data_IF_814608618942
#
_entry.id   IF_814608618942
#
_cell.length_a   1.000
_cell.length_b   1.000
_cell.length_c   1.000
_cell.angle_alpha   90.00
_cell.angle_beta   90.00
_cell.angle_gamma   90.00
#
_symmetry.space_group_name_H-M   'P 1'
#
loop_
_entity.id
_entity.type
_entity.pdbx_description
1 polymer ?
#
# COMPACT_ATOMS: atom_id res chain seq x y z
N UNK A 1 -2.21 -6.64 8.07
CA UNK A 1 -1.67 -6.63 6.51
C UNK A 1 -2.62 -8.44 6.53
N UNK A 2 -1.78 -9.37 7.15
CA UNK A 2 -2.65 -10.57 6.56
C UNK A 2 -4.10 -11.12 6.79
N UNK A 3 -4.98 -10.18 8.00
CA UNK A 3 -6.18 -10.40 7.72
C UNK A 3 -7.27 -9.51 6.86
N UNK A 4 -6.63 -8.09 6.41
CA UNK A 4 -7.54 -7.17 5.97
C UNK A 4 -6.97 -7.19 4.17
N UNK A 5 -5.79 -7.63 3.85
CA UNK A 5 -5.02 -8.18 2.34
C UNK A 5 -5.77 -8.60 1.73
N UNK A 6 -6.30 -9.98 2.02
CA UNK A 6 -6.91 -11.00 1.09
C UNK A 6 -8.00 -10.16 0.37
N UNK A 7 -8.99 -9.50 1.22
CA UNK A 7 -10.22 -8.77 0.72
C UNK A 7 -9.45 -7.16 -0.08
N UNK A 8 -8.70 -6.94 0.34
CA UNK A 8 -8.33 -5.32 -0.48
C UNK A 8 -7.49 -5.29 -1.55
N UNK A 9 -6.01 -6.47 -1.73
CA UNK A 9 -5.49 -6.63 -2.90
C UNK A 9 -5.31 -5.35 -3.12
N UNK A 10 -4.14 -4.37 -1.60
CA UNK A 10 -3.84 -3.50 -1.59
C UNK A 10 -2.28 -3.57 -2.17
N UNK A 11 -1.49 -4.96 -1.66
CA UNK A 11 -0.59 -5.01 -2.18
C UNK A 11 0.17 -5.92 -3.27
N UNK A 12 0.77 -5.89 -4.06
CA UNK A 12 0.89 -7.20 -5.45
C UNK A 12 2.05 -7.89 -5.02
N UNK A 13 2.92 -7.25 -4.08
CA UNK A 13 4.45 -7.68 -3.51
C UNK A 13 4.59 -7.21 -1.96
N UNK A 14 4.09 -8.21 -1.44
CA UNK A 14 4.07 -7.91 0.18
C UNK A 14 5.71 -8.18 0.17
N UNK A 15 6.16 -7.42 1.66
CA UNK A 15 7.57 -7.62 2.24
C UNK A 15 7.71 -7.39 3.36
N UNK A 16 7.33 -8.64 4.39
CA UNK A 16 7.19 -8.23 5.88
C UNK A 16 8.36 -8.69 6.19
N UNK A 17 8.98 -9.52 5.82
CA UNK A 17 10.30 -9.42 5.81
C UNK A 17 11.93 -8.50 6.13
N UNK A 18 11.44 -8.20 5.05
CA UNK A 18 12.34 -6.80 5.17
C UNK A 18 11.81 -5.53 5.94
N UNK A 19 10.96 -5.68 5.58
CA UNK A 19 10.49 -4.32 6.82
C UNK A 19 10.74 -5.06 7.98
N UNK A 20 10.41 -6.22 8.53
CA UNK A 20 11.33 -6.35 10.07
C UNK A 20 12.68 -6.69 10.08
N UNK A 21 13.53 -6.87 9.13
CA UNK A 21 14.65 -6.70 9.14
C UNK A 21 15.12 -4.90 8.84
N UNK A 22 14.41 -4.60 8.32
CA UNK A 22 14.90 -2.81 8.26
C UNK A 22 14.37 -2.24 10.26
N UNK A 23 13.41 -3.03 10.21
CA UNK A 23 12.87 -2.32 12.07
C UNK A 23 13.99 -2.70 12.88
N UNK A 24 14.77 -4.20 12.33
CA UNK A 24 15.56 -4.60 13.82
C UNK A 24 16.88 -3.51 13.48
N UNK A 25 17.36 -3.38 12.43
CA UNK A 25 18.72 -2.64 12.03
C UNK A 25 18.06 -1.07 12.37
N UNK A 26 16.99 -0.49 12.67
CA UNK A 26 16.75 0.72 13.17
C UNK A 26 16.61 0.92 14.81
N UNK A 27 16.46 -0.60 15.59
CA UNK A 27 16.12 -0.75 16.66
C UNK A 27 18.10 -0.44 17.29
N UNK A 28 18.63 -1.39 16.19
CA UNK A 28 20.09 -1.21 16.19
C UNK A 28 20.82 -0.35 16.35
N UNK A 29 20.23 0.72 15.35
CA UNK A 29 20.99 2.04 15.65
C UNK A 29 20.83 2.93 16.84
N UNK A 30 19.52 2.90 17.07
CA UNK A 30 19.00 3.88 18.18
C UNK A 30 19.77 3.03 19.55
N UNK A 31 20.02 1.89 20.12
CA UNK A 31 20.65 1.59 20.58
C UNK A 31 22.25 1.73 20.76
N UNK A 32 22.71 2.16 19.54
CA UNK A 32 23.73 2.92 19.44
C UNK A 32 24.26 4.53 19.78
N UNK A 33 23.02 4.50 20.10
CA UNK A 33 22.82 6.47 20.15
C UNK A 33 22.66 7.75 18.50
N UNK A 34 22.72 6.39 17.75
CA UNK A 34 22.32 7.15 16.14
C UNK A 34 20.91 8.01 16.54
N UNK A 35 21.03 8.97 15.83
CA UNK A 35 19.96 10.08 15.72
C UNK A 35 18.66 9.45 14.23
N UNK A 36 17.78 9.59 14.87
CA UNK A 36 16.63 8.64 14.23
C UNK A 36 16.27 9.62 12.98
N UNK A 37 16.26 9.18 11.96
CA UNK A 37 15.54 9.96 10.69
C UNK A 37 14.36 10.36 10.71
N UNK A 38 13.94 11.29 10.27
CA UNK A 38 12.72 11.86 10.61
C UNK A 38 11.44 10.54 10.07
N UNK A 39 11.42 9.40 9.17
CA UNK A 39 10.62 8.50 8.83
C UNK A 39 10.88 7.47 9.91
N UNK A 40 12.01 7.60 10.77
CA UNK A 40 12.11 6.15 11.95
C UNK A 40 10.69 5.35 12.26
N UNK A 41 10.98 4.11 11.91
CA UNK A 41 9.65 3.10 12.01
C UNK A 41 8.41 3.70 11.29
N UNK A 42 8.82 4.23 10.06
CA UNK A 42 7.26 4.64 9.55
C UNK A 42 6.94 3.39 8.52
N UNK A 43 5.71 2.78 8.23
CA UNK A 43 5.56 1.59 7.44
C UNK A 43 4.93 2.38 6.24
N UNK A 44 5.91 1.86 5.29
CA UNK A 44 5.00 2.73 3.99
C UNK A 44 5.24 1.62 2.73
N UNK A 45 4.17 1.84 2.21
CA UNK A 45 3.69 1.00 0.95
C UNK A 45 4.39 1.50 -0.18
N UNK A 46 4.74 1.35 -1.25
CA UNK A 46 5.64 1.88 -2.08
C UNK A 46 5.05 1.76 -3.33
N UNK A 47 4.73 2.63 -4.29
CA UNK A 47 3.86 2.08 -5.53
C UNK A 47 4.30 1.60 -6.38
N UNK A 48 4.02 0.53 -7.22
CA UNK A 48 4.57 -0.48 -8.03
C UNK A 48 5.10 -0.13 -9.03
N UNK A 49 5.27 1.13 -9.35
CA UNK A 49 5.35 1.97 -10.59
C UNK A 49 7.21 2.44 -10.17
N UNK A 50 7.86 2.65 -8.57
CA UNK A 50 8.92 3.30 -8.29
C UNK A 50 9.83 1.95 -8.25
N UNK A 51 11.02 1.95 -9.24
CA UNK A 51 12.15 0.60 -8.85
C UNK A 51 12.38 0.96 -7.29
N UNK A 52 12.70 -0.67 -6.73
CA UNK A 52 13.10 -0.54 -5.30
C UNK A 52 13.77 -1.60 -5.42
N UNK A 53 15.32 -2.29 -4.82
CA UNK A 53 16.41 -2.73 -5.08
C UNK A 53 16.18 -3.92 -4.34
N UNK A 54 16.17 -5.39 -5.19
CA UNK A 54 15.82 -6.73 -4.48
C UNK A 54 14.64 -6.76 -4.15
N UNK A 55 13.27 -6.05 -5.18
CA UNK A 55 12.00 -6.21 -4.46
C UNK A 55 11.36 -6.13 -6.25
N UNK A 56 10.48 -7.09 -6.46
CA UNK A 56 9.89 -7.55 -7.72
C UNK A 56 9.10 -5.74 -7.80
N UNK A 57 9.32 -5.27 -8.93
CA UNK A 57 8.46 -4.19 -9.55
C UNK A 57 8.02 -4.60 -10.70
N UNK A 58 6.35 -4.47 -10.88
CA UNK A 58 5.73 -5.00 -11.81
C UNK A 58 5.48 -3.97 -13.06
N UNK A 59 5.14 -2.66 -12.85
CA UNK A 59 4.64 -1.35 -13.43
C UNK A 59 2.98 -1.84 -13.38
N UNK A 60 2.32 -2.86 -12.80
CA UNK A 60 1.33 -3.57 -13.08
C UNK A 60 1.13 -4.11 -14.21
N UNK A 61 2.06 -4.45 -14.94
CA UNK A 61 2.27 -4.96 -16.64
C UNK A 61 3.16 -6.61 -16.42
N UNK A 62 2.16 -7.02 -17.76
CA UNK A 62 2.76 -8.20 -18.28
C UNK A 62 4.43 -8.32 -18.59
N UNK A 63 4.76 -6.66 -19.05
CA UNK A 63 6.34 -7.37 -19.53
C UNK A 63 7.33 -7.11 -18.64
N UNK A 64 6.87 -6.24 -17.06
CA UNK A 64 7.57 -6.26 -16.21
C UNK A 64 7.45 -7.36 -14.89
N UNK A 65 6.73 -8.18 -15.28
CA UNK A 65 6.18 -9.31 -14.27
C UNK A 65 6.91 -9.59 -12.97
N UNK A 66 8.70 -10.30 -14.13
CA UNK A 66 9.41 -10.62 -13.64
C UNK A 66 10.45 -9.86 -12.79
N UNK A 67 10.60 -8.55 -13.30
CA UNK A 67 11.52 -7.43 -12.95
C UNK A 67 12.03 -7.30 -11.78
N UNK A 68 12.84 -7.66 -11.06
CA UNK A 68 13.60 -6.98 -9.73
C UNK A 68 15.11 -5.76 -9.92
N UNK A 69 14.30 -5.24 -9.70
CA UNK A 69 15.64 -3.62 -10.03
C UNK A 69 17.10 -4.45 -8.97
N UNK A 70 18.16 -3.74 -10.03
CA UNK A 70 19.09 -3.71 -8.71
C UNK A 70 19.18 -2.45 -7.81
N UNK A 71 18.77 -1.45 -8.37
CA UNK A 71 18.75 0.19 -7.94
C UNK A 71 17.29 0.73 -7.18
N UNK A 72 17.64 1.42 -6.34
CA UNK A 72 16.51 2.26 -5.45
C UNK A 72 16.32 3.49 -6.06
N UNK A 73 14.79 3.65 -6.80
CA UNK A 73 14.56 5.36 -6.81
C UNK A 73 14.32 6.05 -6.38
N UNK A 74 15.40 7.33 -6.79
CA UNK A 74 15.70 8.39 -6.09
C UNK A 74 14.74 8.48 -4.84
N UNK A 75 13.31 8.81 -4.93
CA UNK A 75 12.18 8.53 -4.06
C UNK A 75 12.33 7.63 -2.80
N UNK A 76 12.71 6.55 -2.96
CA UNK A 76 12.34 4.99 -2.43
C UNK A 76 13.91 5.28 -1.59
N UNK A 77 14.91 5.35 -2.08
CA UNK A 77 16.53 5.80 -1.25
C UNK A 77 16.10 6.52 -0.34
N UNK A 78 15.90 7.89 -0.49
CA UNK A 78 15.31 8.84 0.57
C UNK A 78 14.39 8.41 1.28
N UNK A 79 13.30 8.05 1.27
CA UNK A 79 12.83 7.48 2.28
C UNK A 79 13.10 6.64 3.19
N UNK A 80 14.04 5.29 2.73
CA UNK A 80 14.72 4.62 3.37
C UNK A 80 15.40 5.23 4.20
N UNK A 81 16.51 5.93 3.44
CA UNK A 81 17.26 6.55 4.55
C UNK A 81 16.77 7.26 5.17
N UNK A 82 15.51 7.99 5.54
CA UNK A 82 14.89 8.67 6.32
C UNK A 82 14.46 7.50 7.23
N UNK A 83 14.63 6.66 7.50
CA UNK A 83 14.10 5.43 8.68
C UNK A 83 12.93 4.91 8.53
N UNK A 84 12.27 4.79 6.78
CA UNK A 84 10.65 4.03 6.72
C UNK A 84 10.90 2.90 6.38
N UNK A 85 10.22 1.87 6.73
CA UNK A 85 10.32 0.47 6.54
C UNK A 85 9.31 0.23 5.19
N UNK A 86 9.53 -0.30 4.07
CA UNK A 86 9.16 -1.20 2.94
C UNK A 86 7.79 -2.16 3.27
N UNK A 87 6.87 -1.80 3.91
CA UNK A 87 6.06 -3.24 4.22
C UNK A 87 5.57 -3.60 3.17
N UNK A 88 5.76 -3.64 1.16
CA UNK A 88 5.52 -3.91 -0.15
C UNK A 88 5.26 -3.21 -1.14
N UNK A 89 5.06 -3.52 -2.32
CA UNK A 89 4.47 -3.20 -3.18
C UNK A 89 3.22 -2.95 -3.32
N UNK A 90 2.66 -1.43 -3.85
CA UNK A 90 0.90 -1.38 -3.84
C UNK A 90 0.70 -1.50 -5.19
N UNK A 91 -0.38 -2.45 -5.16
CA UNK A 91 -1.15 -2.62 -7.00
C UNK A 91 -1.29 -1.45 -7.39
N UNK A 92 -1.37 -1.65 -8.88
CA UNK A 92 -1.32 -0.30 -9.46
C UNK A 92 -1.53 -0.58 -11.19
N UNK A 93 -2.40 0.66 -11.78
CA UNK A 93 -3.08 0.13 -13.12
C UNK A 93 -2.07 -0.24 -14.00
N UNK A 94 -1.25 -0.80 -15.20
CA UNK A 94 -0.42 -1.22 -16.26
C UNK A 94 -0.49 0.42 -16.04
N UNK A 95 1.03 0.56 -15.86
CA UNK A 95 2.25 1.92 -16.36
C UNK A 95 1.31 3.31 -15.38
N UNK A 96 0.46 3.43 -14.24
CA UNK A 96 -0.14 4.37 -14.21
C UNK A 96 -1.34 4.60 -14.83
N UNK A 97 -1.70 3.97 -15.85
CA UNK A 97 -2.17 4.63 -17.22
C UNK A 97 -4.12 5.33 -16.46
N UNK A 98 -4.48 4.14 -15.61
CA UNK A 98 -5.59 4.02 -15.37
C UNK A 98 -6.35 4.75 -13.90
N UNK A 99 -7.20 5.86 -13.92
CA UNK A 99 -7.45 6.39 -12.82
C UNK A 99 -8.47 5.34 -11.34
N UNK A 100 -8.99 4.05 -12.56
CA UNK A 100 -9.96 3.34 -11.47
C UNK A 100 -9.42 2.49 -10.79
N UNK A 101 -7.77 1.73 -11.08
CA UNK A 101 -7.14 0.88 -10.04
C UNK A 101 -7.55 -0.63 -10.21
N UNK A 102 -8.24 -0.85 -11.80
CA UNK A 102 -7.93 -2.00 -12.27
C UNK A 102 -6.59 -2.55 -12.69
N UNK A 103 -6.52 -3.91 -12.43
CA UNK A 103 -5.35 -3.97 -13.07
C UNK A 103 -5.23 -5.33 -13.60
N UNK A 104 -4.47 -5.61 -14.57
CA UNK A 104 -4.92 -7.33 -15.82
C UNK A 104 -3.93 -8.28 -15.03
N UNK A 105 -2.80 -8.14 -14.66
CA UNK A 105 -1.62 -8.79 -14.00
C UNK A 105 -2.43 -9.30 -12.50
N UNK A 106 -2.46 -8.62 -11.75
CA UNK A 106 -3.18 -8.98 -10.09
C UNK A 106 -4.59 -8.63 -10.61
N UNK A 107 -5.18 -9.18 -9.12
CA UNK A 107 -6.47 -8.84 -8.79
C UNK A 107 -6.74 -7.17 -8.52
N UNK A 108 -7.76 -6.95 -9.06
CA UNK A 108 -8.33 -5.61 -8.96
C UNK A 108 -8.32 -4.75 -7.60
N UNK A 109 -7.55 -3.77 -7.18
CA UNK A 109 -7.75 -3.30 -5.55
C UNK A 109 -9.48 -3.28 -5.56
N UNK A 110 -9.90 -3.17 -3.94
CA UNK A 110 -11.23 -3.01 -3.76
C UNK A 110 -10.74 -1.96 -3.07
N UNK A 111 -12.32 -0.78 -2.88
CA UNK A 111 -12.43 0.00 -2.00
C UNK A 111 -12.24 -0.19 -0.47
N UNK A 112 -11.34 0.76 0.25
CA UNK A 112 -11.38 0.48 1.93
C UNK A 112 -13.20 0.41 2.19
N UNK A 113 -13.88 1.61 1.82
CA UNK A 113 -15.29 2.11 2.60
C UNK A 113 -16.27 0.76 1.63
N UNK A 114 -16.39 0.25 0.99
CA UNK A 114 -16.52 -0.75 0.09
C UNK A 114 -15.97 -2.17 -0.48
N UNK A 115 -16.10 -3.03 -0.22
CA UNK A 115 -15.02 -4.49 -0.44
C UNK A 115 -15.69 -4.89 -1.86
N UNK A 116 -16.84 -4.15 -2.28
CA UNK A 116 -17.35 -4.63 -3.98
C UNK A 116 -17.27 -3.62 -4.50
N UNK A 117 -16.32 -2.21 -4.57
CA UNK A 117 -16.42 -1.56 -5.32
C UNK A 117 -14.99 -1.39 -5.84
N UNK A 118 -14.47 -0.85 -6.83
CA UNK A 118 -12.70 -0.53 -7.25
C UNK A 118 -12.45 0.73 -6.03
N UNK A 119 -11.47 0.95 -5.97
CA UNK A 119 -10.74 1.86 -5.36
C UNK A 119 -10.62 2.39 -6.55
N UNK A 120 -11.66 3.15 -6.63
CA UNK A 120 -11.45 4.66 -7.90
C UNK A 120 -10.24 5.56 -6.98
N UNK A 121 -8.64 5.82 -7.60
CA UNK A 121 -8.20 6.57 -7.65
C UNK A 121 -6.21 5.68 -7.55
N UNK A 122 -5.66 6.00 -8.74
CA UNK A 122 -4.44 5.46 -8.85
C UNK A 122 -3.10 5.64 -7.88
N UNK A 123 -3.64 6.14 -6.38
CA UNK A 123 -2.77 7.01 -5.25
C UNK A 123 -3.15 6.55 -4.00
N UNK A 124 -4.27 6.20 -3.75
CA UNK A 124 -5.03 6.15 -2.78
C UNK A 124 -4.44 5.38 -1.26
N UNK A 125 -3.59 4.38 -1.80
CA UNK A 125 -2.61 3.56 -0.52
C UNK A 125 -1.88 4.19 0.69
N UNK A 126 -1.87 5.20 0.82
CA UNK A 126 -1.48 5.89 1.73
C UNK A 126 -2.10 6.47 3.22
N UNK A 127 -3.65 6.60 2.96
CA UNK A 127 -4.76 6.84 3.93
C UNK A 127 -5.09 5.45 4.93
N UNK A 128 -4.54 5.06 5.83
CA UNK A 128 -5.53 4.49 6.96
C UNK A 128 -6.48 5.61 7.51
N UNK A 129 -7.27 5.23 7.39
CA UNK A 129 -8.47 5.53 8.57
C UNK A 129 -8.43 4.98 9.72
N UNK A 130 -8.49 5.98 10.94
CA UNK A 130 -8.87 5.17 12.36
C UNK A 130 -10.31 4.26 11.90
N UNK A 131 -10.41 3.37 13.00
CA UNK A 131 -11.39 2.43 12.95
C UNK A 131 -12.95 3.66 13.11
N UNK A 132 -14.03 3.00 12.25
CA UNK A 132 -14.95 3.49 12.48
C UNK A 132 -15.96 3.28 13.71
N UNK A 133 -15.93 4.06 14.76
CA UNK A 133 -16.77 4.11 15.68
C UNK A 133 -18.42 3.40 15.46
N UNK A 134 -18.52 2.36 16.16
CA UNK A 134 -20.00 1.60 16.64
C UNK A 134 -21.06 2.43 16.00
N UNK A 135 -21.96 1.95 15.04
CA UNK A 135 -23.08 2.48 14.24
C UNK A 135 -23.96 3.04 16.18
N UNK A 136 -24.31 3.83 16.40
CA UNK A 136 -25.13 4.17 17.42
C UNK A 136 -26.59 3.74 16.69
N UNK A 137 -27.34 2.94 17.65
CA UNK A 137 -28.74 2.61 17.39
C UNK A 137 -29.57 3.36 17.43
N UNK A 138 -30.23 4.47 16.25
CA UNK A 138 -31.74 5.04 16.29
C UNK A 138 -32.25 4.75 14.82
N UNK A 139 -33.31 3.90 14.66
CA UNK A 139 -33.56 3.40 13.62
C UNK A 139 -34.85 4.94 13.39
N UNK A 140 -34.35 5.48 11.96
CA UNK A 140 -34.83 6.81 11.37
C UNK A 140 -36.22 6.20 10.44
N UNK A 141 -36.88 6.92 10.45
CA UNK A 141 -38.52 6.25 9.92
C UNK A 141 -37.84 6.10 8.11
N UNK A 142 -38.53 5.45 7.71
CA UNK A 142 -38.45 5.21 6.10
C UNK A 142 -39.52 5.84 5.49
N UNK A 143 -39.65 6.79 5.24
CA UNK A 143 -40.22 7.56 3.77
C UNK A 143 -40.81 6.45 2.89
N UNK A 144 -41.53 6.32 2.51
CA UNK A 144 -42.22 5.83 1.51
C UNK A 144 -41.97 6.84 -0.09
N UNK A 145 -41.98 6.11 -1.30
CA UNK A 145 -42.35 6.78 -2.79
C UNK A 145 -41.24 6.83 -3.70
N UNK A 146 -41.22 7.02 -4.64
CA UNK A 146 -41.91 6.28 -5.79
C UNK A 146 -41.32 5.39 -6.81
N UNK A 147 -41.64 4.05 -7.55
CA UNK A 147 -43.05 4.70 -8.44
C UNK A 147 -42.65 3.62 -9.86
N UNK A 148 -43.72 2.75 -10.37
CA UNK A 148 -43.59 2.77 -11.96
C UNK A 148 -44.38 3.36 -12.11
#
# INVERSE_FOLDING_TARGET
MREVEPTLHAFCTPTPDLARAQAIRLGDALARGEAPGPLAGVPMGIKDLLSTAGVRTTSGSWVYRDFVPEEDDIVVERSLAAGALCVGKTNTPEFGYSATGQNNLFRTRCSSNNSAATSKRSSRAGRIRPRPSPPSSSPKPISPVCGA
#
